data_IF_321335502833
#
_entry.id   IF_321335502833
#
_cell.length_a   1.000
_cell.length_b   1.000
_cell.length_c   1.000
_cell.angle_alpha   90.00
_cell.angle_beta   90.00
_cell.angle_gamma   90.00
#
_symmetry.space_group_name_H-M   'P 1'
#
loop_
_entity.id
_entity.type
_entity.pdbx_description
1 polymer ?
#
# COMPACT_ATOMS: atom_id res chain seq x y z
N UNK A 1 -2.46 34.60 20.84
CA UNK A 1 -2.81 33.92 20.18
C UNK A 1 -2.68 32.55 19.79
N UNK A 2 -1.04 32.32 19.76
CA UNK A 2 -0.49 30.62 19.98
C UNK A 2 -1.18 29.35 20.64
N UNK A 3 -1.12 29.84 22.09
CA UNK A 3 -1.77 29.78 23.53
C UNK A 3 -3.35 29.53 22.77
N UNK A 4 -3.80 30.50 22.49
CA UNK A 4 -5.24 30.21 22.74
C UNK A 4 -5.93 29.27 21.27
N UNK A 5 -5.10 28.85 20.23
CA UNK A 5 -4.82 28.11 19.16
C UNK A 5 -4.40 26.70 20.25
N UNK A 6 -3.24 26.90 20.56
CA UNK A 6 -3.11 25.50 21.40
C UNK A 6 -4.00 24.76 22.54
N UNK A 7 -4.84 25.55 23.25
CA UNK A 7 -6.09 25.26 23.78
C UNK A 7 -7.10 24.76 23.13
N UNK A 8 -7.64 25.49 22.00
CA UNK A 8 -8.41 25.51 20.78
C UNK A 8 -8.50 23.60 20.02
N UNK A 9 -7.07 24.07 20.09
CA UNK A 9 -6.70 22.76 19.16
C UNK A 9 -6.50 21.24 20.29
N UNK A 10 -6.42 21.46 21.27
CA UNK A 10 -6.36 20.30 22.62
C UNK A 10 -7.46 20.27 23.13
N UNK A 11 -8.63 20.33 22.72
CA UNK A 11 -9.90 20.55 23.75
C UNK A 11 -10.13 19.05 23.79
N UNK A 12 -10.60 18.13 25.08
CA UNK A 12 -10.86 16.59 24.91
C UNK A 12 -11.80 15.86 23.91
N UNK A 13 -12.60 16.88 24.04
CA UNK A 13 -13.88 16.60 22.95
C UNK A 13 -13.38 16.35 21.90
N UNK A 14 -12.00 16.73 21.03
CA UNK A 14 -12.11 16.58 19.83
C UNK A 14 -10.63 15.22 19.56
N UNK A 15 -10.42 14.86 20.53
CA UNK A 15 -9.14 13.48 20.35
C UNK A 15 -9.78 12.30 21.23
N UNK A 16 -10.51 12.82 22.52
CA UNK A 16 -10.67 11.65 22.98
C UNK A 16 -12.38 11.44 23.40
N UNK A 17 -12.69 9.75 23.32
CA UNK A 17 -14.54 9.47 23.51
C UNK A 17 -14.80 10.28 24.61
N UNK A 18 -16.02 10.46 24.70
CA UNK A 18 -17.00 11.21 25.17
C UNK A 18 -17.29 10.01 26.99
N UNK A 19 -16.53 11.05 27.72
CA UNK A 19 -16.57 10.64 28.99
C UNK A 19 -15.24 9.82 29.80
N UNK A 20 -13.82 10.37 28.72
CA UNK A 20 -12.66 9.94 29.19
C UNK A 20 -12.06 11.50 29.04
N UNK A 21 -11.05 11.47 30.13
CA UNK A 21 -10.55 12.79 30.35
C UNK A 21 -8.36 12.19 30.03
N UNK A 22 -8.15 13.80 29.33
CA UNK A 22 -6.40 13.43 30.06
C UNK A 22 -5.92 12.90 31.03
N UNK A 23 -6.06 13.11 32.26
CA UNK A 23 -6.27 13.03 33.66
C UNK A 23 -6.28 11.07 33.51
N UNK A 24 -7.08 10.59 32.77
CA UNK A 24 -7.53 9.00 33.03
C UNK A 24 -6.26 8.73 31.58
N UNK A 25 -5.94 9.10 31.36
CA UNK A 25 -4.87 8.33 30.08
C UNK A 25 -3.44 8.82 30.92
N UNK A 26 -3.51 10.01 31.69
CA UNK A 26 -2.23 9.91 32.64
C UNK A 26 -1.77 8.86 33.56
N UNK A 27 -2.98 8.60 34.06
CA UNK A 27 -3.22 7.49 35.34
C UNK A 27 -3.09 6.03 34.87
N UNK A 28 -2.99 5.67 33.45
CA UNK A 28 -2.56 4.61 32.81
C UNK A 28 -0.84 4.37 32.49
N UNK A 29 0.03 5.41 33.10
CA UNK A 29 1.40 5.42 32.71
C UNK A 29 2.06 3.97 32.80
N UNK A 30 1.39 3.45 34.18
CA UNK A 30 2.03 2.30 34.65
C UNK A 30 2.28 0.85 33.88
N UNK A 31 1.25 0.84 32.67
CA UNK A 31 1.27 -0.50 31.94
C UNK A 31 0.74 -0.19 30.66
N UNK A 32 1.24 -0.57 29.43
CA UNK A 32 1.40 -0.38 28.41
C UNK A 32 0.48 0.65 27.63
N UNK A 33 0.59 1.71 27.89
CA UNK A 33 -0.08 2.82 26.92
C UNK A 33 0.81 2.99 25.83
N UNK A 34 0.05 3.21 24.49
CA UNK A 34 1.03 2.86 23.23
C UNK A 34 1.64 4.48 23.28
N UNK A 35 3.01 4.88 22.55
CA UNK A 35 3.72 6.06 22.95
C UNK A 35 4.06 6.17 21.68
N UNK A 36 4.33 7.70 21.65
CA UNK A 36 4.81 7.50 19.88
C UNK A 36 6.15 7.17 19.74
N UNK A 37 6.99 7.09 20.44
CA UNK A 37 7.98 6.18 20.53
C UNK A 37 8.45 4.93 20.02
N UNK A 38 6.90 4.29 19.82
CA UNK A 38 6.77 3.20 19.58
C UNK A 38 7.21 2.92 17.99
N UNK A 39 6.28 4.04 17.59
CA UNK A 39 6.08 4.06 15.96
C UNK A 39 7.68 3.67 14.90
N UNK A 40 8.60 4.21 15.87
CA UNK A 40 10.24 4.22 15.56
C UNK A 40 9.95 2.71 15.26
N UNK A 41 9.46 1.60 15.72
CA UNK A 41 9.75 0.21 15.48
C UNK A 41 9.35 0.22 14.20
N UNK A 42 8.35 0.54 13.31
CA UNK A 42 7.83 0.03 12.43
C UNK A 42 9.19 0.77 11.10
N UNK A 43 10.10 1.59 11.23
CA UNK A 43 10.87 1.94 10.17
C UNK A 43 12.12 0.42 9.88
N UNK A 44 12.78 -0.16 11.15
CA UNK A 44 13.30 -1.69 11.23
C UNK A 44 12.75 -2.58 10.18
N UNK A 45 10.92 -2.47 10.78
CA UNK A 45 10.49 -3.34 10.50
C UNK A 45 10.15 -3.28 8.75
N UNK A 46 10.23 -1.98 8.05
CA UNK A 46 9.89 -1.52 6.83
C UNK A 46 11.27 -2.21 6.62
N UNK A 47 12.65 -2.09 7.14
CA UNK A 47 13.59 -2.53 6.35
C UNK A 47 13.24 -3.51 5.73
N UNK A 48 12.87 -4.62 7.27
CA UNK A 48 12.65 -6.30 7.22
C UNK A 48 12.36 -6.59 6.11
N UNK A 49 11.14 -5.55 5.62
CA UNK A 49 9.82 -6.43 4.78
C UNK A 49 10.15 -6.09 3.50
N UNK A 50 11.41 -4.86 3.18
CA UNK A 50 12.08 -4.97 1.67
C UNK A 50 13.28 -5.74 1.85
N UNK A 51 13.57 -6.24 2.62
CA UNK A 51 14.74 -7.20 2.33
C UNK A 51 13.73 -8.70 2.12
N UNK A 52 12.61 -8.68 3.13
CA UNK A 52 11.55 -10.28 2.75
C UNK A 52 11.61 -9.84 1.20
N UNK A 53 10.87 -8.49 0.54
CA UNK A 53 10.39 -8.35 -0.61
C UNK A 53 11.24 -8.61 -1.52
N UNK A 54 12.45 -8.54 -1.61
CA UNK A 54 13.24 -8.94 -2.22
C UNK A 54 13.91 -10.86 -2.13
N UNK A 55 14.03 -10.86 -1.31
CA UNK A 55 14.12 -12.76 -0.97
C UNK A 55 12.79 -13.19 -1.82
N UNK A 56 11.35 -13.45 -1.28
CA UNK A 56 10.32 -13.83 -1.91
C UNK A 56 10.26 -13.11 -3.78
N UNK A 57 10.53 -12.16 -4.11
CA UNK A 57 10.26 -12.22 -5.62
C UNK A 57 11.56 -13.05 -5.90
N UNK A 58 13.06 -13.20 -5.64
CA UNK A 58 14.05 -13.71 -6.07
C UNK A 58 13.71 -15.12 -6.05
N UNK A 59 12.90 -15.38 -5.12
CA UNK A 59 12.66 -16.76 -4.74
C UNK A 59 11.87 -17.72 -5.16
N UNK A 60 10.93 -17.30 -5.14
CA UNK A 60 9.34 -17.55 -5.16
C UNK A 60 8.76 -17.07 -5.96
N UNK A 61 8.42 -16.04 -6.56
CA UNK A 61 7.74 -15.12 -7.48
C UNK A 61 8.16 -15.36 -8.89
N UNK A 62 9.51 -14.99 -9.05
CA UNK A 62 10.10 -15.23 -10.12
C UNK A 62 10.14 -16.48 -10.76
N UNK A 63 10.75 -17.45 -10.20
CA UNK A 63 10.65 -19.21 -10.53
C UNK A 63 8.94 -19.34 -10.66
N UNK A 64 7.93 -18.88 -10.30
CA UNK A 64 6.28 -19.20 -10.24
C UNK A 64 6.15 -18.27 -11.61
N UNK A 65 6.70 -17.14 -11.91
CA UNK A 65 6.42 -16.45 -13.27
C UNK A 65 7.14 -17.60 -14.40
N UNK A 66 7.91 -17.82 -14.46
CA UNK A 66 8.35 -19.04 -15.44
C UNK A 66 7.26 -20.63 -15.69
N UNK A 67 6.75 -21.00 -14.67
CA UNK A 67 6.33 -22.36 -14.24
C UNK A 67 4.78 -21.81 -14.92
N UNK A 68 4.27 -20.22 -14.36
CA UNK A 68 2.69 -19.94 -15.04
C UNK A 68 3.25 -19.81 -16.62
N UNK A 69 4.04 -19.54 -17.36
CA UNK A 69 4.47 -19.58 -18.74
C UNK A 69 4.26 -17.60 -18.71
N UNK A 70 4.27 -16.70 -17.55
CA UNK A 70 4.06 -15.34 -17.86
C UNK A 70 5.83 -14.94 -18.91
N UNK A 71 5.19 -14.26 -19.81
CA UNK A 71 5.71 -14.65 -21.42
C UNK A 71 6.35 -13.23 -21.32
N UNK A 72 7.62 -12.43 -20.92
CA UNK A 72 7.81 -11.15 -21.27
C UNK A 72 7.92 -10.60 -22.78
N UNK A 73 7.75 -9.34 -22.63
CA UNK A 73 7.28 -8.76 -23.74
C UNK A 73 9.01 -8.80 -24.55
N UNK A 74 8.89 -9.02 -26.27
CA UNK A 74 10.30 -9.43 -26.86
C UNK A 74 10.56 -7.70 -26.67
N UNK A 75 11.99 -8.46 -26.53
CA UNK A 75 12.39 -5.98 -26.63
C UNK A 75 13.06 -6.18 -27.68
N UNK A 76 13.08 -5.47 -28.33
CA UNK A 76 13.82 -5.84 -29.63
C UNK A 76 15.54 -4.38 -29.15
N UNK A 77 16.60 -5.26 -29.27
CA UNK A 77 17.65 -4.20 -29.31
C UNK A 77 18.00 -3.10 -30.03
N UNK A 78 18.02 -2.46 -29.29
CA UNK A 78 18.19 -0.92 -30.06
C UNK A 78 19.59 -1.00 -31.06
N UNK A 79 19.58 -0.14 -31.86
CA UNK A 79 20.88 0.61 -32.56
C UNK A 79 21.56 1.66 -31.37
N UNK A 80 23.09 1.01 -31.49
CA UNK A 80 23.76 2.59 -30.62
C UNK A 80 23.75 3.66 -31.04
N UNK A 81 22.80 4.53 -30.72
CA UNK A 81 23.09 5.96 -31.62
C UNK A 81 23.64 6.55 -30.47
N UNK A 82 24.79 7.28 -30.06
CA UNK A 82 24.88 7.80 -28.86
C UNK A 82 24.26 9.36 -29.06
N UNK A 83 24.20 9.99 -30.12
CA UNK A 83 23.45 11.49 -30.25
C UNK A 83 22.26 11.22 -29.48
N UNK A 84 21.56 10.13 -30.10
CA UNK A 84 19.85 10.35 -29.61
C UNK A 84 19.71 9.60 -28.14
N UNK A 85 20.69 8.81 -28.16
CA UNK A 85 20.83 8.58 -26.46
C UNK A 85 20.74 9.75 -25.16
N UNK A 86 21.92 10.23 -25.66
CA UNK A 86 22.18 11.56 -24.86
C UNK A 86 20.85 12.69 -24.94
N UNK A 87 20.09 12.92 -25.75
CA UNK A 87 18.81 13.70 -26.16
C UNK A 87 17.67 12.49 -25.58
N UNK A 88 17.86 11.69 -25.39
CA UNK A 88 16.62 10.87 -24.67
C UNK A 88 17.01 11.02 -23.18
N UNK A 89 18.15 11.34 -22.75
CA UNK A 89 18.64 10.92 -21.06
C UNK A 89 18.21 12.30 -20.54
N UNK A 90 19.08 13.59 -21.30
CA UNK A 90 18.84 14.75 -21.53
C UNK A 90 17.91 15.60 -20.86
N UNK A 91 17.11 15.54 -22.25
CA UNK A 91 16.12 16.79 -23.19
C UNK A 91 14.87 16.01 -22.94
N UNK A 92 14.26 15.20 -23.52
CA UNK A 92 13.11 14.62 -23.65
C UNK A 92 12.92 13.15 -24.36
N UNK A 93 12.06 12.60 -23.72
CA UNK A 93 11.75 11.16 -24.26
C UNK A 93 10.75 10.85 -25.31
N UNK A 94 9.85 12.29 -25.24
CA UNK A 94 8.85 12.32 -26.82
C UNK A 94 9.57 13.91 -27.37
N UNK A 95 10.49 13.98 -28.02
CA UNK A 95 10.82 14.48 -28.86
C UNK A 95 9.99 15.22 -29.71
N UNK A 96 9.48 16.54 -29.97
CA UNK A 96 8.62 17.29 -31.00
C UNK A 96 9.22 17.03 -32.41
N UNK A 97 8.28 17.56 -33.74
CA UNK A 97 8.58 17.15 -34.66
C UNK A 97 9.67 18.21 -35.40
N UNK A 98 10.09 18.98 -34.40
CA UNK A 98 11.30 20.32 -35.20
C UNK A 98 12.71 19.65 -33.98
N UNK A 99 12.23 18.86 -33.04
CA UNK A 99 13.98 18.25 -32.52
C UNK A 99 14.07 17.04 -33.10
N UNK A 100 13.10 16.47 -34.19
CA UNK A 100 13.04 15.14 -34.94
C UNK A 100 13.78 15.42 -36.03
N UNK A 101 13.60 16.81 -36.60
CA UNK A 101 14.11 17.08 -37.53
C UNK A 101 15.73 17.26 -37.62
N UNK A 102 16.01 17.63 -36.59
CA UNK A 102 17.16 18.38 -36.16
C UNK A 102 18.03 17.31 -35.69
N UNK A 103 17.66 16.75 -35.23
CA UNK A 103 18.65 14.91 -34.90
C UNK A 103 18.43 14.46 -36.10
N UNK A 104 17.45 13.92 -36.79
CA UNK A 104 17.78 13.66 -38.26
C UNK A 104 19.10 13.70 -39.29
N UNK A 105 19.20 15.23 -39.19
CA UNK A 105 20.22 15.95 -39.68
C UNK A 105 21.94 15.43 -39.04
N UNK A 106 21.64 15.84 -37.82
CA UNK A 106 22.82 15.25 -36.66
C UNK A 106 23.09 14.26 -36.40
N UNK A 107 22.44 12.58 -36.84
CA UNK A 107 22.60 11.36 -37.06
C UNK A 107 22.80 11.10 -38.46
N UNK A 108 22.53 11.61 -39.72
CA UNK A 108 22.10 11.31 -40.69
C UNK A 108 21.72 9.88 -41.13
N UNK A 109 20.28 10.18 -40.51
CA UNK A 109 19.58 8.84 -39.85
C UNK A 109 18.12 9.25 -40.41
N UNK A 110 17.02 8.51 -41.58
CA UNK A 110 15.88 9.18 -41.99
C UNK A 110 14.98 9.19 -40.47
N UNK A 111 13.82 9.76 -40.72
CA UNK A 111 13.10 10.06 -39.99
C UNK A 111 12.19 9.25 -39.38
N UNK A 112 12.03 8.35 -40.21
CA UNK A 112 11.09 6.87 -39.83
C UNK A 112 12.30 6.18 -38.43
N UNK A 113 13.42 5.84 -39.11
CA UNK A 113 14.57 5.45 -38.31
C UNK A 113 14.46 6.03 -37.02
N UNK A 114 14.53 7.66 -36.84
CA UNK A 114 15.03 8.09 -35.52
C UNK A 114 13.31 8.42 -34.63
N UNK A 115 12.40 8.12 -34.97
CA UNK A 115 11.22 8.26 -34.57
C UNK A 115 10.90 6.46 -34.18
N UNK A 116 11.46 5.50 -34.96
CA UNK A 116 11.08 3.96 -34.71
C UNK A 116 12.41 3.64 -33.30
N UNK A 117 13.45 4.27 -33.54
CA UNK A 117 14.33 4.53 -32.27
C UNK A 117 13.98 5.01 -30.84
N UNK A 118 13.22 6.05 -30.84
CA UNK A 118 12.99 6.57 -29.63
C UNK A 118 11.69 5.89 -29.48
N UNK A 119 10.37 5.01 -29.89
CA UNK A 119 9.49 4.48 -29.34
C UNK A 119 10.04 2.99 -29.22
N UNK A 120 11.25 2.66 -30.04
CA UNK A 120 11.70 1.39 -28.94
C UNK A 120 12.69 1.27 -27.68
N UNK A 121 13.08 2.66 -27.75
CA UNK A 121 13.78 3.29 -26.56
C UNK A 121 13.04 2.79 -25.44
N UNK A 122 11.54 3.97 -25.41
CA UNK A 122 10.35 3.84 -24.87
C UNK A 122 9.78 2.54 -24.31
N UNK A 123 10.09 1.49 -25.25
CA UNK A 123 9.08 0.41 -25.11
C UNK A 123 10.56 -0.64 -24.26
N UNK A 124 11.78 -0.25 -24.09
CA UNK A 124 12.87 -1.01 -23.48
C UNK A 124 12.67 -0.33 -21.69
N UNK A 125 12.75 1.09 -21.68
CA UNK A 125 12.09 1.36 -20.29
C UNK A 125 10.82 0.87 -20.10
N UNK A 126 10.30 0.10 -20.40
CA UNK A 126 8.94 -0.35 -19.59
C UNK A 126 9.16 -2.12 -19.24
N UNK A 127 8.84 -1.83 -18.21
CA UNK A 127 9.17 -2.94 -17.00
C UNK A 127 8.40 -4.88 -17.66
N UNK A 128 9.25 -5.14 -17.64
CA UNK A 128 8.80 -6.38 -18.10
C UNK A 128 7.72 -7.10 -16.96
N UNK A 129 7.19 -8.16 -17.89
CA UNK A 129 5.43 -8.46 -17.80
C UNK A 129 6.11 -9.43 -16.46
N UNK A 130 7.28 -9.89 -16.02
CA UNK A 130 7.56 -11.40 -14.63
C UNK A 130 7.99 -10.02 -14.05
N UNK A 131 8.12 -9.11 -13.62
CA UNK A 131 8.86 -7.73 -12.74
C UNK A 131 7.59 -7.78 -12.19
N UNK A 132 6.04 -7.26 -12.90
CA UNK A 132 5.09 -6.50 -12.43
C UNK A 132 4.39 -7.90 -12.20
N UNK A 133 4.57 -9.01 -12.75
CA UNK A 133 3.85 -10.22 -11.85
C UNK A 133 4.76 -10.80 -10.15
N UNK A 134 6.29 -10.54 -10.48
CA UNK A 134 6.96 -10.31 -9.23
C UNK A 134 5.98 -9.70 -7.94
N UNK A 135 6.11 -7.81 -8.74
CA UNK A 135 5.46 -7.39 -7.41
C UNK A 135 4.26 -7.08 -7.19
N UNK A 136 3.07 -7.94 -8.04
CA UNK A 136 2.01 -8.51 -8.06
C UNK A 136 2.38 -9.01 -6.88
N UNK A 137 2.24 -10.31 -7.19
CA UNK A 137 2.08 -11.37 -6.36
C UNK A 137 3.01 -11.33 -4.78
N UNK A 138 3.59 -10.49 -4.49
CA UNK A 138 4.05 -10.11 -2.83
C UNK A 138 3.31 -9.02 -2.72
N UNK A 139 2.53 -8.65 -2.88
CA UNK A 139 1.43 -7.32 -2.79
C UNK A 139 0.83 -8.55 -2.00
N UNK A 140 0.03 -9.21 -3.02
CA UNK A 140 -1.07 -10.26 -2.81
C UNK A 140 -0.85 -11.28 -1.39
N UNK A 141 0.38 -11.68 -1.58
CA UNK A 141 0.90 -12.48 -0.27
C UNK A 141 0.80 -11.28 0.94
N UNK A 142 0.96 -10.50 0.76
CA UNK A 142 0.89 -9.93 1.82
C UNK A 142 -0.22 -9.21 2.42
N UNK A 143 -1.26 -8.82 1.73
CA UNK A 143 -2.97 -8.53 2.34
C UNK A 143 -3.28 -9.67 2.44
N UNK A 144 -3.48 -10.92 1.64
CA UNK A 144 -3.83 -12.02 2.41
C UNK A 144 -3.46 -12.82 3.65
N UNK A 145 -2.42 -12.45 4.40
CA UNK A 145 -1.53 -12.74 5.38
C UNK A 145 -2.00 -11.37 6.40
N UNK A 146 -1.75 -9.99 5.71
CA UNK A 146 -2.88 -9.08 7.17
C UNK A 146 -4.09 -9.35 6.92
N UNK A 147 -5.12 -9.68 5.86
CA UNK A 147 -6.53 -9.72 6.10
C UNK A 147 -6.39 -10.82 7.13
N UNK A 148 -6.10 -12.05 6.86
CA UNK A 148 -6.28 -13.24 7.50
C UNK A 148 -6.11 -12.97 9.09
N UNK A 149 -4.54 -12.28 9.38
CA UNK A 149 -4.40 -11.89 11.10
C UNK A 149 -5.61 -10.63 11.66
N UNK A 150 -5.68 -9.92 10.99
CA UNK A 150 -6.97 -9.05 11.03
C UNK A 150 -8.41 -9.92 11.51
N UNK A 151 -8.61 -10.84 10.52
CA UNK A 151 -9.86 -11.07 10.66
C UNK A 151 -9.79 -12.32 11.95
N UNK A 152 -8.52 -12.68 12.43
CA UNK A 152 -7.98 -13.96 13.48
C UNK A 152 -8.28 -13.02 15.06
N UNK A 153 -7.53 -11.53 14.70
CA UNK A 153 -7.52 -10.72 15.71
C UNK A 153 -9.03 -10.38 16.09
N UNK A 154 -10.19 -10.43 15.39
CA UNK A 154 -11.61 -9.99 15.51
C UNK A 154 -12.49 -10.60 16.45
N UNK A 155 -12.11 -12.03 15.64
CA UNK A 155 -12.52 -13.46 16.41
C UNK A 155 -12.42 -13.91 17.61
N UNK A 156 -11.07 -13.36 18.36
CA UNK A 156 -10.82 -13.46 19.69
C UNK A 156 -11.31 -12.42 20.32
N UNK A 157 -11.59 -11.25 20.14
CA UNK A 157 -12.25 -9.99 20.51
C UNK A 157 -14.04 -9.94 20.44
N UNK A 158 -14.29 -10.52 19.62
CA UNK A 158 -15.32 -10.77 19.79
C UNK A 158 -16.43 -11.44 21.09
N UNK A 159 -15.56 -12.23 22.00
CA UNK A 159 -15.77 -12.68 23.12
C UNK A 159 -15.84 -11.57 24.09
N UNK A 160 -15.03 -10.63 24.22
CA UNK A 160 -15.49 -9.69 24.64
C UNK A 160 -16.14 -8.05 24.16
N UNK A 161 -17.01 -7.98 23.77
CA UNK A 161 -17.39 -6.62 23.47
C UNK A 161 -17.56 -5.81 24.18
N UNK A 162 -16.65 -4.57 24.85
CA UNK A 162 -16.51 -3.67 25.17
C UNK A 162 -15.47 -2.88 24.34
N UNK A 163 -15.85 -2.48 23.32
CA UNK A 163 -14.90 -1.48 21.87
C UNK A 163 -14.70 -0.08 23.00
N UNK A 164 -15.09 0.19 23.99
CA UNK A 164 -15.01 1.54 24.36
C UNK A 164 -13.98 1.31 25.73
N UNK A 165 -13.95 0.00 25.88
CA UNK A 165 -12.61 0.00 27.18
C UNK A 165 -11.59 0.56 26.82
N UNK A 166 -10.76 1.48 27.09
CA UNK A 166 -9.39 1.79 27.60
C UNK A 166 -8.28 0.59 27.79
N UNK A 167 -8.83 -0.44 28.11
CA UNK A 167 -8.09 -1.82 28.86
C UNK A 167 -6.68 -1.53 27.22
N UNK A 168 -5.74 -1.94 27.97
CA UNK A 168 -4.58 -2.24 26.91
C UNK A 168 -4.71 -3.07 25.52
N UNK A 169 -3.98 -3.02 24.26
CA UNK A 169 -4.57 -3.70 23.55
C UNK A 169 -3.42 -5.27 24.15
N UNK A 170 -4.62 -6.18 23.25
CA UNK A 170 -3.32 -7.56 23.46
C UNK A 170 -2.25 -7.41 22.91
N UNK A 171 -1.18 -7.79 23.10
CA UNK A 171 -0.16 -8.49 22.51
C UNK A 171 -0.07 -8.10 20.99
N UNK A 172 -1.13 -9.17 20.47
CA UNK A 172 -1.87 -9.37 18.86
C UNK A 172 -2.24 -8.35 18.48
N UNK A 173 -2.96 -6.96 19.07
CA UNK A 173 -3.29 -5.99 18.42
C UNK A 173 -2.11 -5.05 18.12
N UNK A 174 -0.88 -4.95 19.28
CA UNK A 174 0.17 -4.28 18.93
C UNK A 174 0.96 -4.80 17.62
N UNK A 175 1.17 -5.98 18.15
CA UNK A 175 2.23 -6.21 16.96
C UNK A 175 1.52 -6.08 15.24
N UNK A 176 0.29 -6.33 15.39
CA UNK A 176 -0.25 -6.55 13.92
C UNK A 176 -0.21 -4.77 13.65
N UNK A 177 -0.69 -3.84 14.55
CA UNK A 177 -0.83 -2.77 14.18
C UNK A 177 0.97 -2.54 13.86
N UNK A 178 1.80 -2.87 14.46
CA UNK A 178 3.13 -2.50 13.92
C UNK A 178 3.51 -3.38 12.42
N UNK A 179 3.22 -4.34 12.30
CA UNK A 179 3.45 -5.03 11.33
C UNK A 179 2.74 -4.22 9.94
N UNK A 180 1.86 -3.87 10.49
CA UNK A 180 1.42 -3.26 9.04
C UNK A 180 1.61 -1.85 8.93
N UNK A 181 1.95 -1.00 9.98
CA UNK A 181 2.41 -0.20 9.84
C UNK A 181 3.97 0.33 9.24
N UNK A 182 4.70 -0.75 9.87
CA UNK A 182 5.77 -1.27 9.12
C UNK A 182 5.73 -1.49 7.28
N UNK A 183 4.47 -2.33 7.24
CA UNK A 183 4.85 -2.45 5.51
C UNK A 183 4.78 -1.61 4.79
N UNK A 184 3.24 -0.71 5.44
CA UNK A 184 2.97 0.72 4.69
C UNK A 184 4.13 1.47 4.58
N UNK A 185 5.29 1.33 5.80
CA UNK A 185 6.16 2.11 5.53
C UNK A 185 7.48 1.76 4.43
N UNK A 186 7.45 0.60 4.33
CA UNK A 186 8.03 0.07 3.32
C UNK A 186 7.80 0.00 1.88
N UNK A 187 6.46 0.04 1.51
CA UNK A 187 5.90 0.43 0.35
C UNK A 187 5.87 2.19 -0.06
N UNK A 188 6.61 2.93 1.11
CA UNK A 188 6.38 4.22 1.00
C UNK A 188 7.44 4.63 0.00
N UNK A 189 8.78 3.69 0.91
CA UNK A 189 10.18 3.37 0.75
C UNK A 189 10.73 3.23 -0.54
N UNK A 190 9.50 1.87 -1.12
CA UNK A 190 9.86 1.63 -2.10
C UNK A 190 9.43 1.84 -3.64
N UNK A 191 8.40 3.20 -3.46
CA UNK A 191 7.62 3.52 -3.84
C UNK A 191 8.40 4.38 -5.68
N UNK A 192 9.26 4.58 -4.65
CA UNK A 192 10.21 5.54 -5.63
C UNK A 192 10.95 4.35 -6.95
N UNK A 193 11.33 3.37 -6.59
CA UNK A 193 11.95 2.55 -6.76
C UNK A 193 11.13 1.55 -7.67
N UNK A 194 9.91 1.20 -7.70
CA UNK A 194 8.64 0.79 -8.06
C UNK A 194 8.48 1.35 -9.56
N UNK A 195 7.69 0.48 -10.08
CA UNK A 195 7.36 0.90 -11.54
C UNK A 195 6.75 2.22 -11.33
N UNK A 196 6.89 3.56 -11.93
CA UNK A 196 5.62 4.55 -11.89
C UNK A 196 4.82 4.24 -12.50
N UNK A 197 3.75 4.01 -11.83
CA UNK A 197 2.02 4.30 -12.54
C UNK A 197 1.73 5.13 -12.93
N UNK A 198 0.69 5.59 -13.60
CA UNK A 198 0.10 6.80 -13.47
C UNK A 198 -0.42 7.38 -12.82
N UNK A 199 -0.84 6.55 -11.61
CA UNK A 199 -1.35 6.93 -9.97
C UNK A 199 -0.45 6.90 -9.54
N UNK A 200 0.49 7.32 -9.85
CA UNK A 200 1.95 7.74 -8.89
C UNK A 200 1.52 8.26 -7.47
N UNK A 201 0.91 9.69 -7.71
CA UNK A 201 1.15 10.77 -7.30
C UNK A 201 -0.06 10.47 -6.15
N UNK A 202 -1.26 9.60 -6.41
CA UNK A 202 -2.57 9.28 -5.70
C UNK A 202 -1.75 8.34 -4.58
N UNK A 203 -1.38 7.33 -5.59
CA UNK A 203 -0.49 6.21 -4.33
C UNK A 203 0.49 6.74 -3.85
N UNK A 204 1.17 7.75 -3.10
CA UNK A 204 1.70 8.75 -2.31
C UNK A 204 1.15 9.35 -1.78
N UNK A 205 0.26 10.16 -1.83
CA UNK A 205 -0.36 11.09 -1.50
C UNK A 205 -1.59 9.89 0.07
N UNK A 206 -2.14 8.46 -0.68
CA UNK A 206 -2.64 7.46 0.03
C UNK A 206 -1.73 7.15 0.90
N UNK A 207 -0.56 6.52 0.42
CA UNK A 207 0.38 5.99 1.75
C UNK A 207 0.54 7.10 2.66
N UNK A 208 0.61 7.98 2.40
CA UNK A 208 1.15 9.11 3.83
C UNK A 208 -0.19 9.42 3.90
N UNK A 209 -1.32 9.78 4.23
CA UNK A 209 -2.42 9.56 4.43
C UNK A 209 -2.45 7.87 5.66
N UNK A 210 -2.59 6.83 4.86
CA UNK A 210 -2.67 6.27 5.50
C UNK A 210 -1.90 6.06 7.01
N UNK A 211 -0.39 5.70 6.50
CA UNK A 211 0.67 6.07 8.00
C UNK A 211 0.48 7.18 9.09
N UNK A 212 -0.23 8.01 8.35
CA UNK A 212 -0.75 9.44 9.15
C UNK A 212 -1.67 8.57 9.97
N UNK A 213 -2.90 8.50 9.53
CA UNK A 213 -4.32 7.71 10.38
C UNK A 213 -4.03 6.82 10.73
N UNK A 214 -2.85 5.81 10.97
CA UNK A 214 -2.50 4.74 11.54
C UNK A 214 -1.32 5.14 12.69
N UNK A 215 -0.92 5.89 12.82
CA UNK A 215 0.11 6.90 13.89
C UNK A 215 -0.92 7.65 14.98
N UNK A 216 -1.52 8.31 13.97
CA UNK A 216 -2.57 8.87 14.87
C UNK A 216 -3.42 7.84 16.09
N UNK A 217 -4.32 7.07 15.18
CA UNK A 217 -5.16 6.33 15.68
C UNK A 217 -4.36 5.58 17.10
N UNK A 218 -3.09 5.21 16.97
CA UNK A 218 -2.25 4.82 18.07
C UNK A 218 -1.66 5.67 19.36
N UNK A 219 -1.81 6.68 18.70
CA UNK A 219 -0.96 7.90 19.72
C UNK A 219 -2.25 7.90 20.53
N UNK A 220 -3.41 8.18 20.03
CA UNK A 220 -4.99 8.63 20.52
C UNK A 220 -5.87 7.23 21.15
N UNK A 221 -4.75 6.08 21.20
CA UNK A 221 -5.39 4.38 21.72
C UNK A 221 -6.66 4.33 21.21
N UNK A 222 -6.74 4.59 20.21
CA UNK A 222 -7.87 3.79 19.15
C UNK A 222 -7.42 2.52 18.93
N UNK A 223 -6.57 1.94 19.47
CA UNK A 223 -5.89 0.56 18.72
C UNK A 223 -7.11 -0.32 18.28
N UNK A 224 -8.41 -0.70 19.20
CA UNK A 224 -9.58 -1.59 18.69
C UNK A 224 -10.06 -0.97 17.74
N UNK A 225 -10.63 0.08 17.46
CA UNK A 225 -11.17 0.84 16.17
C UNK A 225 -10.35 0.90 15.15
N UNK A 226 -9.38 1.32 15.20
CA UNK A 226 -8.18 1.21 14.32
C UNK A 226 -7.31 0.12 13.47
N UNK A 227 -8.29 -1.06 14.30
CA UNK A 227 -8.01 -2.53 14.17
C UNK A 227 -9.02 -2.82 13.07
N UNK A 228 -9.98 -2.44 13.02
CA UNK A 228 -11.73 -2.59 12.64
C UNK A 228 -10.99 -1.95 11.40
N UNK A 229 -10.68 -0.63 11.16
CA UNK A 229 -10.56 0.22 10.20
C UNK A 229 -9.25 -0.66 8.93
N UNK A 230 -8.18 -1.47 9.48
CA UNK A 230 -6.90 -1.68 9.04
C UNK A 230 -7.29 -2.82 8.34
N UNK A 231 -8.33 -3.94 8.53
CA UNK A 231 -9.01 -4.76 8.26
C UNK A 231 -9.68 -4.59 7.11
N UNK A 232 -10.24 -3.43 7.51
CA UNK A 232 -11.04 -2.93 5.61
C UNK A 232 -10.47 -2.61 4.97
N UNK A 233 -9.52 -1.53 5.40
CA UNK A 233 -8.48 -1.01 3.89
C UNK A 233 -7.80 -2.41 3.48
N UNK A 234 -7.14 -3.03 4.22
CA UNK A 234 -6.27 -3.99 3.62
C UNK A 234 -7.38 -4.70 2.80
N UNK A 235 -8.84 -5.09 3.00
CA UNK A 235 -9.81 -5.41 2.13
C UNK A 235 -10.15 -4.50 0.56
N UNK A 236 -10.05 -3.37 0.66
CA UNK A 236 -10.08 -2.66 -0.22
C UNK A 236 -9.10 -2.53 -1.25
N UNK A 237 -7.38 -2.69 -0.68
CA UNK A 237 -6.25 -2.55 -1.33
C UNK A 237 -6.41 -3.86 -1.81
N UNK A 238 -6.87 -4.89 -1.35
CA UNK A 238 -6.96 -6.24 -2.28
C UNK A 238 -7.61 -6.30 -3.76
N UNK A 239 -9.19 -5.57 -3.41
CA UNK A 239 -10.39 -5.45 -4.36
C UNK A 239 -9.58 -4.55 -5.92
N UNK A 240 -8.78 -3.63 -5.28
CA UNK A 240 -7.81 -2.48 -6.57
C UNK A 240 -7.06 -3.30 -7.10
N UNK A 241 -6.27 -4.05 -6.76
CA UNK A 241 -5.45 -4.95 -7.22
C UNK A 241 -5.04 -5.89 -8.01
N UNK A 242 -6.37 -6.65 -7.40
CA UNK A 242 -6.79 -7.39 -8.40
C UNK A 242 -7.83 -7.13 -9.71
N UNK A 243 -8.70 -5.60 -9.75
CA UNK A 243 -9.04 -5.46 -10.94
C UNK A 243 -8.19 -4.88 -11.50
N UNK A 244 -7.27 -4.10 -11.34
CA UNK A 244 -6.09 -3.18 -11.91
C UNK A 244 -5.29 -4.45 -12.88
N UNK A 245 -4.93 -5.67 -12.42
CA UNK A 245 -4.12 -6.58 -13.16
C UNK A 245 -4.94 -8.18 -13.10
N UNK A 246 -5.61 -8.25 -14.65
CA UNK A 246 -6.38 -9.52 -14.62
C UNK A 246 -5.51 -10.74 -14.33
N UNK A 247 -4.23 -10.77 -14.90
CA UNK A 247 -3.18 -11.79 -14.59
C UNK A 247 -3.21 -12.32 -13.46
N UNK A 248 -3.57 -11.28 -12.21
CA UNK A 248 -3.62 -12.19 -10.72
C UNK A 248 -4.96 -12.86 -11.00
N UNK A 249 -6.00 -12.10 -11.47
CA UNK A 249 -7.25 -13.11 -11.30
C UNK A 249 -7.31 -14.73 -11.76
N UNK A 250 -6.41 -14.85 -12.96
CA UNK A 250 -5.94 -16.13 -13.47
C UNK A 250 -5.01 -16.76 -11.92
N UNK A 251 -4.43 -16.62 -11.46
CA UNK A 251 -4.04 -17.02 -10.25
C UNK A 251 -4.93 -16.82 -9.13
N UNK A 252 -5.78 -16.50 -9.06
CA UNK A 252 -6.64 -16.12 -7.99
C UNK A 252 -7.87 -17.27 -8.29
N UNK A 253 -8.41 -17.43 -9.39
CA UNK A 253 -9.14 -18.46 -9.87
C UNK A 253 -8.59 -19.91 -9.83
N UNK A 254 -7.30 -20.17 -10.69
CA UNK A 254 -6.34 -21.19 -10.25
C UNK A 254 -6.32 -21.59 -8.60
N UNK A 255 -5.93 -20.72 -7.70
CA UNK A 255 -6.11 -21.11 -6.43
C UNK A 255 -7.20 -20.92 -5.36
N UNK A 256 -8.25 -20.30 -6.29
CA UNK A 256 -9.71 -20.07 -5.70
C UNK A 256 -10.47 -21.75 -6.23
N UNK A 257 -9.68 -22.38 -7.33
CA UNK A 257 -10.26 -23.95 -7.12
C UNK A 257 -10.77 -24.82 -5.55
N UNK A 258 -10.03 -24.71 -4.75
CA UNK A 258 -10.37 -25.37 -3.36
C UNK A 258 -10.97 -24.54 -2.35
N UNK A 259 -11.45 -23.06 -2.61
CA UNK A 259 -11.82 -22.22 -1.36
C UNK A 259 -12.74 -21.33 -1.47
N UNK A 260 -14.26 -22.23 -1.82
CA UNK A 260 -15.65 -21.52 -2.26
C UNK A 260 -16.10 -20.60 -1.16
N UNK A 261 -15.47 -21.22 -0.24
CA UNK A 261 -15.85 -20.77 1.35
C UNK A 261 -15.21 -19.09 1.77
N UNK A 262 -13.84 -18.90 0.99
CA UNK A 262 -13.34 -17.90 1.61
C UNK A 262 -14.08 -16.36 0.68
N UNK A 263 -14.67 -16.18 -0.52
CA UNK A 263 -15.11 -15.40 -1.35
C UNK A 263 -16.62 -14.97 -0.35
N UNK A 264 -17.22 -16.13 -0.18
CA UNK A 264 -18.73 -16.07 0.61
C UNK A 264 -18.31 -14.99 1.66
N UNK A 265 -17.42 -15.40 2.89
CA UNK A 265 -17.06 -14.89 3.67
C UNK A 265 -16.71 -13.47 3.73
N UNK A 266 -15.91 -13.20 2.59
CA UNK A 266 -15.64 -11.57 1.88
C UNK A 266 -16.46 -10.61 1.14
N UNK A 267 -17.42 -11.53 0.97
CA UNK A 267 -18.63 -10.44 0.63
C UNK A 267 -19.74 -10.28 1.75
N UNK A 268 -19.65 -11.42 2.79
CA UNK A 268 -20.30 -10.72 3.82
C UNK A 268 -19.97 -9.90 5.10
N UNK A 269 -18.63 -10.05 4.79
CA UNK A 269 -17.64 -9.12 5.89
C UNK A 269 -17.98 -7.33 4.81
N UNK A 270 -17.92 -7.84 3.82
CA UNK A 270 -17.88 -6.13 3.07
C UNK A 270 -19.42 -5.93 3.54
N UNK A 271 -20.53 -6.35 3.23
CA UNK A 271 -21.58 -5.95 3.28
C UNK A 271 -21.81 -5.53 4.76
N UNK A 272 -21.34 -5.98 5.57
CA UNK A 272 -21.49 -6.60 7.29
C UNK A 272 -20.67 -4.91 7.91
N UNK A 273 -19.35 -4.30 6.91
CA UNK A 273 -18.87 -2.98 6.82
C UNK A 273 -19.31 -1.80 6.32
N UNK A 274 -20.09 -2.04 5.53
CA UNK A 274 -21.43 -0.84 4.74
C UNK A 274 -21.97 -0.94 5.67
N UNK A 275 -22.98 -1.94 6.51
CA UNK A 275 -23.59 -1.92 7.71
C UNK A 275 -23.29 -0.81 8.57
N UNK A 276 -21.67 -1.23 8.96
CA UNK A 276 -20.77 -0.70 10.06
C UNK A 276 -20.84 0.83 10.02
N UNK A 277 -20.29 1.02 8.79
CA UNK A 277 -20.26 2.65 8.44
C UNK A 277 -21.18 2.79 8.09
N UNK A 278 -22.86 2.92 7.76
CA UNK A 278 -24.07 3.43 7.60
C UNK A 278 -24.28 3.74 8.92
N UNK A 279 -24.34 2.69 10.32
CA UNK A 279 -24.41 3.23 11.82
C UNK A 279 -23.59 3.95 12.58
N UNK A 280 -22.36 4.00 12.10
CA UNK A 280 -21.03 4.69 12.69
C UNK A 280 -21.68 6.42 11.86
N UNK A 281 -21.72 6.87 10.68
CA UNK A 281 -22.09 7.94 10.41
C UNK A 281 -23.41 8.32 11.09
N UNK A 282 -24.72 7.50 10.85
CA UNK A 282 -25.35 7.83 11.50
C UNK A 282 -25.76 8.34 12.82
N UNK A 283 -24.60 7.58 14.13
CA UNK A 283 -24.28 7.80 15.12
C UNK A 283 -23.47 9.21 15.47
N UNK A 284 -23.02 9.29 14.48
CA UNK A 284 -21.90 10.51 14.41
C UNK A 284 -22.32 11.67 13.92
N UNK A 285 -23.59 11.85 12.99
CA UNK A 285 -24.54 12.77 12.84
C UNK A 285 -26.13 13.23 13.23
N UNK A 286 -25.75 12.25 14.53
CA UNK A 286 -26.99 12.29 15.48
C UNK A 286 -26.67 13.29 17.20
N UNK A 287 -25.92 13.81 16.95
CA UNK A 287 -25.10 14.92 17.74
C UNK A 287 -25.16 16.12 17.01
#
# INVERSE_FOLDING_TARGET
MMEQLSQWLWKQEYWLPPGISWEDLEKMEGSRRPLPRDLLLALPLALGFIMLRYAFERRVAFPLSRVLGVKDRVCLKITAVPKLEAFYTKNSRQPTQNEISSLVNQCNLTHRQVETWFRNRRNQDRPSNSKKFCEASWRFVFYLLAFSAGFASLINVSRYLNFYSLVNPSDAHYWYYMLELGFYWSLLLCVSVDVKRKDFKEQIVHHFATIFLLSFSYCSNYIRIGTLVMLVHDSSDFLLEVRARPLILFLFVYFQFNLINFSLIFVILLCAFVIFICFFICFIFQF
#
